data_IF_430126010739
#
_entry.id   IF_430126010739
#
_cell.length_a   1.000
_cell.length_b   1.000
_cell.length_c   1.000
_cell.angle_alpha   90.00
_cell.angle_beta   90.00
_cell.angle_gamma   90.00
#
_symmetry.space_group_name_H-M   'P 1'
#
loop_
_entity.id
_entity.type
_entity.pdbx_description
1 polymer ?
#
# COMPACT_ATOMS: atom_id res chain seq x y z
N UNK A 1 -12.05 9.30 -4.58
CA UNK A 1 -11.18 8.64 -5.97
C UNK A 1 -11.59 8.00 -7.00
N UNK A 2 -11.92 8.39 -8.05
CA UNK A 2 -12.64 7.41 -9.03
C UNK A 2 -11.06 7.02 -10.16
N UNK A 3 -11.35 5.53 -10.06
CA UNK A 3 -10.60 4.88 -11.02
C UNK A 3 -11.26 5.24 -12.45
N UNK A 4 -10.72 5.43 -13.97
CA UNK A 4 -10.85 5.27 -15.11
C UNK A 4 -10.79 4.13 -15.72
N UNK A 5 -11.64 3.07 -15.52
CA UNK A 5 -11.64 1.98 -16.26
C UNK A 5 -11.88 2.07 -17.52
N UNK A 6 -10.64 2.22 -18.76
CA UNK A 6 -10.90 2.17 -20.20
C UNK A 6 -11.40 1.20 -20.80
N UNK A 7 -10.54 -0.18 -20.42
CA UNK A 7 -10.61 -1.33 -21.00
C UNK A 7 -10.96 -2.46 -19.81
N UNK A 8 -11.31 -2.99 -19.59
CA UNK A 8 -12.18 -3.79 -18.66
C UNK A 8 -10.73 -5.05 -18.78
N UNK A 9 -10.21 -5.37 -19.56
CA UNK A 9 -9.17 -6.28 -19.78
C UNK A 9 -7.84 -5.48 -18.75
N UNK A 10 -7.52 -3.91 -18.86
CA UNK A 10 -6.56 -4.00 -18.76
C UNK A 10 -6.83 -2.20 -18.05
N UNK A 11 -6.97 -1.95 -17.17
CA UNK A 11 -8.17 -1.36 -16.59
C UNK A 11 -6.84 0.42 -16.04
N UNK A 12 -5.69 -0.10 -15.81
CA UNK A 12 -4.72 0.77 -15.85
C UNK A 12 -3.64 1.27 -16.62
N UNK A 13 -4.13 1.04 -17.91
CA UNK A 13 -2.99 1.46 -19.27
C UNK A 13 -2.79 2.88 -18.91
N UNK A 14 -1.19 3.00 -18.80
CA UNK A 14 -0.93 4.60 -18.53
C UNK A 14 -1.40 5.62 -19.53
N UNK A 15 -1.34 5.34 -20.95
CA UNK A 15 -2.20 6.11 -21.51
C UNK A 15 -3.71 6.35 -21.54
N UNK A 16 -3.89 5.67 -21.01
CA UNK A 16 -6.11 5.71 -20.75
C UNK A 16 -5.60 6.57 -19.19
N UNK A 17 -5.15 6.89 -18.50
CA UNK A 17 -5.58 7.12 -17.36
C UNK A 17 -5.81 8.71 -17.28
N UNK A 18 -7.08 9.32 -17.24
CA UNK A 18 -6.73 10.46 -17.08
C UNK A 18 -6.28 11.04 -15.81
N UNK A 19 -6.31 12.60 -16.06
CA UNK A 19 -5.36 13.18 -15.39
C UNK A 19 -6.45 13.73 -13.94
N UNK A 20 -5.78 13.68 -12.97
CA UNK A 20 -7.17 13.90 -11.60
C UNK A 20 -6.91 15.76 -11.87
N UNK A 21 -8.19 16.10 -10.87
CA UNK A 21 -7.89 17.50 -11.13
C UNK A 21 -6.79 18.14 -9.73
N UNK A 22 -6.76 19.33 -10.06
CA UNK A 22 -5.82 20.00 -9.28
C UNK A 22 -6.40 20.10 -7.66
N UNK A 23 -5.61 19.65 -6.60
CA UNK A 23 -6.18 19.76 -5.46
C UNK A 23 -5.33 21.06 -4.46
N UNK A 24 -4.51 21.25 -5.52
CA UNK A 24 -3.01 22.33 -4.48
C UNK A 24 -2.49 21.36 -3.52
N UNK A 25 -1.26 21.67 -2.92
CA UNK A 25 -0.03 20.95 -2.26
C UNK A 25 -0.37 20.84 -0.78
N UNK A 26 -1.67 21.52 -0.25
CA UNK A 26 -1.55 21.36 1.38
C UNK A 26 -2.57 19.86 1.44
N UNK A 27 -3.24 19.23 0.20
CA UNK A 27 -3.87 18.07 0.46
C UNK A 27 -3.10 16.99 0.31
N UNK A 28 -1.77 17.13 -0.14
CA UNK A 28 -0.69 16.17 -0.06
C UNK A 28 0.06 15.76 0.74
N UNK A 29 0.09 17.33 1.48
CA UNK A 29 0.76 17.24 3.15
C UNK A 29 -0.42 17.06 4.37
N UNK A 30 -1.20 16.86 4.10
CA UNK A 30 -2.06 16.34 4.94
C UNK A 30 -2.13 14.65 5.06
N UNK A 31 -1.51 14.06 4.15
CA UNK A 31 -1.55 12.79 4.20
C UNK A 31 -0.17 12.44 4.48
N UNK A 32 -0.24 11.58 5.57
CA UNK A 32 1.09 10.83 6.56
C UNK A 32 1.94 9.35 6.08
N UNK A 33 2.73 9.43 4.89
CA UNK A 33 2.80 8.32 4.27
C UNK A 33 4.83 8.44 4.77
N UNK A 34 5.04 7.11 5.40
CA UNK A 34 6.36 6.80 5.89
C UNK A 34 6.86 5.42 5.26
N UNK A 35 8.20 5.41 5.61
CA UNK A 35 9.00 4.19 5.81
C UNK A 35 8.70 3.35 6.47
N UNK A 36 8.17 1.54 6.11
CA UNK A 36 8.21 1.43 7.39
C UNK A 36 8.84 -0.50 6.68
N UNK A 37 9.01 -1.20 7.70
CA UNK A 37 9.50 -2.80 7.65
C UNK A 37 8.77 -3.57 7.49
N UNK A 38 8.56 -4.73 6.45
CA UNK A 38 7.53 -5.84 6.64
C UNK A 38 8.18 -6.40 7.93
N UNK A 39 7.41 -7.03 9.06
CA UNK A 39 8.11 -7.95 9.67
C UNK A 39 7.13 -9.71 9.80
N UNK A 40 5.88 -9.89 9.05
CA UNK A 40 5.37 -10.41 9.07
C UNK A 40 4.32 -10.25 7.76
N UNK A 41 3.57 -11.50 7.02
CA UNK A 41 3.29 -11.84 6.05
C UNK A 41 2.41 -13.08 6.49
N UNK A 42 0.80 -12.88 6.00
CA UNK A 42 0.42 -13.85 6.57
C UNK A 42 -0.96 -14.21 5.56
N UNK A 43 -1.17 -15.66 5.05
CA UNK A 43 -2.12 -15.72 3.91
C UNK A 43 -3.32 -14.86 4.45
N UNK A 44 -4.46 -14.51 3.30
CA UNK A 44 -5.35 -13.96 4.21
C UNK A 44 -6.76 -14.84 3.05
N UNK A 45 -6.99 -16.26 3.34
CA UNK A 45 -7.48 -16.96 1.94
C UNK A 45 -8.95 -16.59 2.32
N UNK A 46 -9.73 -15.65 3.16
CA UNK A 46 -11.25 -15.32 3.43
C UNK A 46 -11.31 -13.92 2.52
N UNK A 47 -10.33 -13.21 2.08
CA UNK A 47 -10.26 -12.79 0.69
C UNK A 47 -11.34 -12.68 -0.62
N UNK A 48 -11.79 -12.09 -1.11
CA UNK A 48 -12.38 -12.40 -2.46
C UNK A 48 -11.53 -12.49 -3.38
N UNK A 49 -10.48 -11.13 -3.27
CA UNK A 49 -8.97 -10.73 -3.99
C UNK A 49 -7.74 -11.88 -3.68
N UNK A 50 -7.03 -12.35 -4.05
CA UNK A 50 -5.36 -12.73 -3.48
C UNK A 50 -5.10 -11.78 -2.78
N UNK A 51 -4.94 -11.96 -1.72
CA UNK A 51 -4.62 -10.78 -0.65
C UNK A 51 -3.76 -11.36 0.36
N UNK A 52 -2.58 -10.89 1.45
CA UNK A 52 -2.04 -10.86 2.38
C UNK A 52 -2.59 -10.12 3.82
N UNK A 53 -2.27 -10.65 4.58
CA UNK A 53 -2.02 -10.22 5.77
C UNK A 53 -0.90 -9.09 5.94
N UNK A 54 -0.44 -7.90 6.07
CA UNK A 54 1.04 -7.62 6.45
C UNK A 54 0.83 -7.00 7.53
N UNK A 55 2.18 -7.23 8.65
CA UNK A 55 2.80 -6.54 9.20
C UNK A 55 3.62 -5.53 9.12
N UNK A 56 3.87 -4.31 9.73
CA UNK A 56 5.05 -3.55 9.45
C UNK A 56 5.07 -2.34 10.47
N UNK A 57 6.60 -2.48 10.89
CA UNK A 57 6.91 -1.55 11.61
C UNK A 57 7.45 -0.40 11.19
N UNK A 58 6.48 0.84 11.66
CA UNK A 58 6.67 1.93 11.27
C UNK A 58 7.71 3.22 12.00
N UNK A 59 8.28 2.46 13.37
CA UNK A 59 8.99 3.27 13.56
C UNK A 59 8.42 3.55 15.02
N UNK A 60 8.90 4.34 15.69
CA UNK A 60 9.14 4.37 17.69
C UNK A 60 7.19 5.05 17.49
N UNK A 61 6.74 6.42 16.94
CA UNK A 61 5.94 7.13 16.77
C UNK A 61 4.72 6.31 16.78
N UNK A 62 4.82 6.08 14.86
CA UNK A 62 3.76 5.12 14.27
C UNK A 62 3.47 4.28 14.77
N UNK A 63 4.48 3.41 15.42
CA UNK A 63 4.32 1.76 15.77
C UNK A 63 4.43 0.75 14.49
N UNK A 64 3.74 -0.52 14.72
CA UNK A 64 3.23 -1.83 14.33
C UNK A 64 2.03 -1.60 13.88
N UNK A 65 1.89 -2.01 12.03
CA UNK A 65 0.45 -1.73 12.35
C UNK A 65 0.08 -3.04 11.26
N UNK A 66 -0.97 -3.24 11.16
CA UNK A 66 -1.52 -4.74 9.99
C UNK A 66 -2.78 -3.70 8.86
N UNK A 67 -2.02 -4.56 7.85
CA UNK A 67 -2.97 -4.25 6.54
C UNK A 67 -3.53 -5.45 5.86
N UNK A 68 -4.27 -5.29 4.87
CA UNK A 68 -4.44 -6.29 4.24
C UNK A 68 -4.03 -5.82 2.86
N UNK A 69 -3.69 -6.19 2.03
CA UNK A 69 -2.54 -6.03 0.72
C UNK A 69 -2.93 -7.04 -0.64
N UNK A 70 -3.16 -6.40 -1.54
CA UNK A 70 -3.37 -7.37 -2.68
C UNK A 70 -1.98 -7.50 -3.50
N UNK A 71 -1.12 -8.04 -2.84
CA UNK A 71 0.57 -8.13 -3.39
C UNK A 71 0.96 -9.50 -3.70
N UNK A 72 0.37 -10.40 -3.29
CA UNK A 72 0.33 -11.70 -3.47
C UNK A 72 1.23 -12.42 -4.95
N UNK A 73 1.41 -11.37 -5.78
CA UNK A 73 2.96 -11.54 -6.79
C UNK A 73 3.88 -11.10 -6.13
N UNK A 74 4.10 -11.28 -4.75
CA UNK A 74 5.05 -11.36 -4.44
C UNK A 74 5.03 -12.80 -3.36
N UNK A 75 6.42 -13.47 -3.67
CA UNK A 75 6.28 -14.18 -2.20
C UNK A 75 6.08 -13.93 -0.91
N UNK A 76 5.53 -14.54 0.27
CA UNK A 76 6.38 -14.21 1.08
C UNK A 76 7.71 -13.67 1.91
N UNK A 77 8.73 -14.74 1.51
CA UNK A 77 10.15 -13.99 1.44
C UNK A 77 10.87 -13.21 0.98
N UNK A 78 10.30 -12.49 -0.08
CA UNK A 78 10.39 -11.62 -1.15
C UNK A 78 9.72 -10.33 -0.18
N UNK A 79 8.96 -10.51 0.83
CA UNK A 79 7.98 -9.41 1.27
C UNK A 79 8.85 -8.99 2.98
N UNK A 80 9.30 -10.23 3.22
CA UNK A 80 9.85 -10.03 5.17
C UNK A 80 11.14 -9.21 4.99
N UNK A 81 10.93 -8.55 5.85
CA UNK A 81 12.20 -7.65 5.82
C UNK A 81 12.70 -6.20 5.06
N UNK A 82 11.30 -6.68 4.06
CA UNK A 82 11.43 -5.36 2.82
C UNK A 82 11.04 -3.95 3.27
N UNK A 83 11.57 -2.80 2.74
CA UNK A 83 11.10 -1.80 3.38
C UNK A 83 10.17 -1.61 2.50
N UNK A 84 8.90 -1.12 2.66
CA UNK A 84 7.81 -0.16 2.17
C UNK A 84 7.64 1.29 2.37
N UNK A 85 6.66 1.80 1.55
CA UNK A 85 6.08 2.96 2.09
C UNK A 85 4.24 2.60 2.08
N UNK A 86 3.87 3.71 3.14
CA UNK A 86 2.65 3.27 3.70
C UNK A 86 2.23 4.60 3.59
N UNK A 87 0.93 5.03 3.59
CA UNK A 87 0.24 5.89 4.17
C UNK A 87 -0.60 5.58 5.18
N UNK A 88 -0.08 6.17 6.67
CA UNK A 88 -0.13 5.71 7.74
C UNK A 88 -1.04 6.52 8.99
N UNK A 89 -1.91 7.49 7.85
CA UNK A 89 -3.15 8.30 8.60
C UNK A 89 -4.14 8.18 7.43
N UNK A 90 -4.70 6.99 7.17
CA UNK A 90 -5.96 7.24 6.87
C UNK A 90 -7.34 6.84 7.61
N UNK A 91 -6.50 6.35 8.79
CA UNK A 91 -8.04 5.75 9.87
C UNK A 91 -7.99 4.28 9.67
N UNK A 92 -8.31 3.14 10.69
CA UNK A 92 -8.27 2.27 10.60
C UNK A 92 -10.00 1.86 9.51
N UNK A 93 -9.78 0.48 9.09
CA UNK A 93 -10.67 0.08 8.19
C UNK A 93 -11.15 -1.24 8.62
N UNK A 94 -12.34 -1.51 9.12
CA UNK A 94 -12.81 -2.62 9.57
C UNK A 94 -13.34 -3.62 8.11
N UNK A 95 -12.61 -4.55 7.65
CA UNK A 95 -13.09 -5.16 6.57
C UNK A 95 -14.59 -6.36 6.80
N UNK A 96 -14.83 -6.87 5.72
CA UNK A 96 -15.86 -7.69 5.98
C UNK A 96 -15.98 -8.97 6.99
N UNK A 97 -14.33 -9.83 7.05
CA UNK A 97 -13.97 -10.69 7.73
C UNK A 97 -13.85 -10.22 9.23
N UNK A 98 -13.60 -8.66 9.50
CA UNK A 98 -13.25 -8.74 10.76
C UNK A 98 -12.14 -8.25 10.78
N UNK A 99 -11.21 -8.52 9.87
CA UNK A 99 -9.88 -7.68 10.34
C UNK A 99 -10.10 -6.47 9.61
N UNK A 100 -9.07 -5.88 10.80
CA UNK A 100 -8.90 -4.32 10.68
C UNK A 100 -7.48 -3.93 9.88
N UNK A 101 -8.04 -3.47 8.93
CA UNK A 101 -6.84 -2.46 8.26
C UNK A 101 -6.05 -1.24 8.41
N UNK A 102 -5.00 -0.95 9.09
CA UNK A 102 -4.48 0.54 9.93
C UNK A 102 -3.44 1.15 8.44
N UNK A 103 -3.15 0.94 7.42
CA UNK A 103 -2.63 1.98 6.67
C UNK A 103 -2.68 0.86 4.91
N UNK A 104 -2.20 1.58 4.14
CA UNK A 104 -2.47 1.72 2.84
C UNK A 104 -0.90 1.51 2.79
N UNK A 105 -0.39 0.34 1.72
CA UNK A 105 0.74 0.07 0.94
C UNK A 105 1.33 0.72 -0.30
N UNK A 106 1.82 1.11 -0.58
CA UNK A 106 1.63 1.85 -1.87
C UNK A 106 2.86 1.16 -3.01
N UNK A 107 2.44 1.59 -3.82
CA UNK A 107 3.14 1.15 -5.46
C UNK A 107 2.45 1.44 -6.51
N UNK A 108 3.13 1.45 -7.86
CA UNK A 108 2.33 1.48 -8.77
C UNK A 108 1.64 0.53 -9.16
N UNK A 109 0.74 0.41 -10.46
CA UNK A 109 -0.35 -0.43 -10.60
C UNK A 109 0.27 -1.07 -12.57
N UNK A 110 0.38 -1.93 -12.67
CA UNK A 110 0.65 -2.17 -14.02
C UNK A 110 -0.80 -3.01 -14.55
N UNK A 111 -1.01 -2.55 -15.78
CA UNK A 111 -2.34 -2.33 -16.94
C UNK A 111 -3.41 -3.16 -16.28
N UNK A 112 -2.67 -4.45 -15.81
CA UNK A 112 -3.71 -5.64 -14.98
C UNK A 112 -4.59 -5.46 -14.15
N UNK A 113 -3.40 -4.40 -13.07
CA UNK A 113 -3.62 -3.80 -11.83
C UNK A 113 -2.90 -4.78 -10.81
N UNK A 114 -1.87 -5.29 -11.61
CA UNK A 114 -0.79 -6.03 -10.59
C UNK A 114 -0.01 -5.01 -9.50
N UNK A 115 0.32 -5.03 -8.44
CA UNK A 115 0.90 -3.65 -7.48
C UNK A 115 2.36 -3.96 -7.52
N UNK A 116 3.20 -3.08 -8.07
CA UNK A 116 4.40 -2.87 -8.17
C UNK A 116 5.00 -2.30 -6.78
N UNK A 117 5.57 -2.67 -6.17
CA UNK A 117 5.79 -1.88 -4.38
C UNK A 117 7.04 -0.31 -5.07
N UNK A 118 6.18 0.44 -4.24
CA UNK A 118 7.73 1.31 -4.65
C UNK A 118 8.70 1.19 -3.93
N UNK A 119 10.00 0.88 -4.10
CA UNK A 119 11.41 0.90 -3.53
C UNK A 119 12.01 2.37 -2.85
N UNK A 120 12.86 1.87 -1.74
CA UNK A 120 13.80 2.94 -0.84
C UNK A 120 14.77 2.57 -0.99
N UNK A 121 15.78 3.37 -1.16
CA UNK A 121 17.48 3.13 -0.60
C UNK A 121 17.83 2.11 0.30
N UNK A 122 18.54 1.55 0.55
CA UNK A 122 19.24 0.98 1.85
C UNK A 122 19.47 1.78 2.71
N UNK A 123 19.04 1.34 4.10
CA UNK A 123 19.33 2.55 5.25
C UNK A 123 17.94 3.45 5.63
N UNK A 124 17.51 3.67 4.86
CA UNK A 124 15.95 4.37 5.54
C UNK A 124 15.55 3.73 6.59
N UNK A 125 15.58 4.48 7.45
CA UNK A 125 14.83 4.25 8.81
C UNK A 125 13.34 3.97 8.87
N UNK A 126 12.97 3.33 9.81
CA UNK A 126 11.49 2.89 9.82
C UNK A 126 10.88 4.26 10.41
N UNK A 127 9.52 4.53 10.22
CA UNK A 127 8.99 6.16 10.12
C UNK A 127 9.93 7.72 9.31
N UNK A 128 10.69 6.91 8.78
CA UNK A 128 10.90 8.24 7.89
C UNK A 128 10.03 8.48 6.86
N UNK A 129 9.93 10.07 7.40
CA UNK A 129 8.85 10.74 6.28
C UNK A 129 9.25 10.52 4.97
N UNK A 130 7.95 10.18 4.06
CA UNK A 130 7.87 10.30 2.54
C UNK A 130 7.41 11.83 2.52
N UNK A 131 8.39 11.89 1.25
CA UNK A 131 8.33 13.38 1.25
C UNK A 131 7.18 14.15 -0.41
#
# INVERSE_FOLDING_TARGET
MSQHIIDSSEPYHPEKLDKKEYVGAAAYFELDMRAGVVLEVEEFPEMRKPSYKIHVNFGPVIGKLWSSAQITNYSRAQLIGRTVVGAVNLGDKTLPTGFVSQFLVLGALDPDGTVRLLELPDGVLPGSMVA
#
